data_IF_453739672411
#
_entry.id   IF_453739672411
#
_cell.length_a   1.000
_cell.length_b   1.000
_cell.length_c   1.000
_cell.angle_alpha   90.00
_cell.angle_beta   90.00
_cell.angle_gamma   90.00
#
_symmetry.space_group_name_H-M   'P 1'
#
loop_
_entity.id
_entity.type
_entity.pdbx_description
1 polymer ?
#
# COMPACT_ATOMS: atom_id res chain seq x y z
N UNK A 1 -5.23 -24.73 11.42
CA UNK A 1 -4.92 -26.09 12.76
C UNK A 1 -5.63 -25.88 14.10
N UNK A 2 -6.73 -26.37 13.68
CA UNK A 2 -7.74 -26.49 15.00
C UNK A 2 -7.39 -27.31 16.47
N UNK A 3 -6.39 -27.76 16.02
CA UNK A 3 -5.87 -28.14 17.61
C UNK A 3 -4.78 -26.71 18.23
N UNK A 4 -4.42 -25.82 17.39
CA UNK A 4 -3.50 -24.77 17.87
C UNK A 4 -4.30 -23.89 18.30
N UNK A 5 -5.99 -23.38 17.72
CA UNK A 5 -6.46 -22.25 17.75
C UNK A 5 -7.74 -22.37 18.20
N UNK A 6 -8.35 -23.96 18.89
CA UNK A 6 -9.73 -24.01 18.60
C UNK A 6 -9.76 -24.02 18.04
N UNK A 7 -11.60 -24.16 18.68
CA UNK A 7 -12.87 -24.20 17.21
C UNK A 7 -13.94 -23.06 18.34
N UNK A 8 -14.49 -21.97 17.41
CA UNK A 8 -15.10 -21.70 18.08
C UNK A 8 -16.63 -21.32 16.99
N UNK A 9 -18.01 -21.51 17.66
CA UNK A 9 -19.14 -21.67 17.19
C UNK A 9 -19.24 -20.85 16.14
N UNK A 10 -20.54 -20.82 15.45
CA UNK A 10 -19.79 -19.76 14.15
C UNK A 10 -21.06 -18.48 14.57
N UNK A 11 -22.64 -18.69 15.41
CA UNK A 11 -23.10 -17.61 16.20
C UNK A 11 -22.62 -16.92 16.55
N UNK A 12 -21.45 -17.56 17.67
CA UNK A 12 -20.55 -16.52 18.65
C UNK A 12 -19.51 -15.86 17.79
N UNK A 13 -19.21 -16.21 16.71
CA UNK A 13 -17.91 -16.12 16.05
C UNK A 13 -18.55 -14.57 15.51
N UNK A 14 -19.78 -14.37 14.71
CA UNK A 14 -20.77 -13.27 14.05
C UNK A 14 -20.91 -12.18 15.38
N UNK A 15 -21.67 -13.16 16.29
CA UNK A 15 -21.81 -11.91 17.55
C UNK A 15 -20.69 -11.54 18.11
N UNK A 16 -19.28 -11.60 17.93
CA UNK A 16 -17.90 -11.23 18.36
C UNK A 16 -17.61 -10.52 17.57
N UNK A 17 -17.51 -10.28 16.43
CA UNK A 17 -16.96 -9.74 15.54
C UNK A 17 -18.20 -8.50 15.32
N UNK A 18 -19.31 -8.57 14.88
CA UNK A 18 -20.56 -7.89 15.37
C UNK A 18 -20.37 -6.18 16.15
N UNK A 19 -19.37 -7.03 17.37
CA UNK A 19 -19.43 -6.34 18.81
C UNK A 19 -17.99 -5.41 18.40
N UNK A 20 -17.13 -6.05 18.05
CA UNK A 20 -15.90 -5.60 16.78
C UNK A 20 -15.64 -4.33 16.65
N UNK A 21 -17.31 -4.68 15.48
CA UNK A 21 -17.02 -3.67 14.27
C UNK A 21 -18.33 -2.60 14.77
N UNK A 22 -18.95 -2.28 15.85
CA UNK A 22 -19.75 -1.72 15.68
C UNK A 22 -20.86 -1.97 15.04
N UNK A 23 -21.07 -3.28 14.71
CA UNK A 23 -22.41 -2.85 13.43
C UNK A 23 -23.44 -3.54 14.05
N UNK A 24 -24.89 -3.60 13.62
CA UNK A 24 -25.76 -3.64 14.18
C UNK A 24 -26.29 -5.13 13.53
N UNK A 25 -26.05 -4.93 12.05
CA UNK A 25 -26.39 -6.03 11.30
C UNK A 25 -25.20 -5.85 10.29
N UNK A 26 -25.03 -7.92 9.55
CA UNK A 26 -24.36 -7.96 7.97
C UNK A 26 -25.61 -7.89 7.38
N UNK A 27 -24.87 -8.07 6.16
CA UNK A 27 -26.22 -8.61 4.84
C UNK A 27 -25.71 -9.94 4.64
N UNK A 28 -26.71 -10.54 4.20
CA UNK A 28 -26.79 -12.08 4.17
C UNK A 28 -26.47 -12.19 2.54
N UNK A 29 -25.10 -12.92 2.16
CA UNK A 29 -25.09 -13.18 1.12
C UNK A 29 -23.62 -13.65 1.00
N UNK A 30 -22.68 -13.91 -0.21
CA UNK A 30 -21.42 -14.42 -0.50
C UNK A 30 -20.42 -14.01 0.69
N UNK A 31 -20.21 -12.89 0.80
CA UNK A 31 -19.11 -11.47 1.78
C UNK A 31 -19.39 -12.07 2.73
N UNK A 32 -18.63 -12.47 3.75
CA UNK A 32 -19.06 -12.97 5.19
C UNK A 32 -18.97 -11.55 5.47
N UNK A 33 -19.79 -11.10 7.37
CA UNK A 33 -19.43 -9.94 7.59
C UNK A 33 -19.47 -8.59 6.65
N UNK A 34 -19.90 -8.59 5.53
CA UNK A 34 -20.38 -7.47 5.05
C UNK A 34 -21.99 -7.02 5.60
N UNK A 35 -21.38 -5.30 5.79
CA UNK A 35 -22.30 -3.92 6.46
C UNK A 35 -22.32 -3.19 5.26
N UNK A 36 -23.60 -2.39 5.51
CA UNK A 36 -23.53 -1.37 4.90
C UNK A 36 -23.37 -0.37 6.18
N UNK A 37 -22.42 0.60 5.88
CA UNK A 37 -22.11 2.29 6.89
C UNK A 37 -22.97 3.05 5.77
N UNK A 38 -24.05 3.60 6.39
CA UNK A 38 -24.50 5.15 6.02
C UNK A 38 -24.03 5.88 6.44
N UNK A 39 -23.25 6.97 5.46
CA UNK A 39 -23.05 7.78 6.03
C UNK A 39 -24.33 8.88 6.40
N UNK A 40 -24.11 9.82 7.42
CA UNK A 40 -24.96 10.87 8.15
C UNK A 40 -25.59 12.17 6.79
N UNK A 41 -24.46 12.31 5.88
CA UNK A 41 -24.97 13.06 4.52
C UNK A 41 -24.07 12.61 3.62
N UNK A 42 -24.22 12.87 1.79
CA UNK A 42 -23.79 12.28 1.39
C UNK A 42 -22.12 12.46 1.16
N UNK A 43 -21.46 12.20 0.89
CA UNK A 43 -19.66 12.13 0.75
C UNK A 43 -19.67 12.58 -0.39
N UNK A 44 -18.51 13.27 -0.36
CA UNK A 44 -18.29 13.86 -2.10
C UNK A 44 -16.87 12.02 -2.35
N UNK A 45 -17.29 11.74 -4.12
CA UNK A 45 -15.96 10.93 -4.42
C UNK A 45 -15.07 11.02 -4.67
N UNK A 46 -14.28 10.81 -3.85
CA UNK A 46 -12.83 11.11 -3.98
C UNK A 46 -12.42 9.79 -4.16
N UNK A 47 -11.31 10.30 -5.64
CA UNK A 47 -10.05 9.19 -5.86
C UNK A 47 -9.77 8.96 -4.73
N UNK A 48 -9.13 7.80 -4.63
CA UNK A 48 -7.89 7.08 -3.88
C UNK A 48 -6.79 6.17 -3.84
N UNK A 49 -5.90 6.69 -3.82
CA UNK A 49 -4.21 5.90 -4.01
C UNK A 49 -3.90 6.06 -2.87
N UNK A 50 -3.27 4.41 -2.78
CA UNK A 50 -2.51 4.04 -1.91
C UNK A 50 -1.14 4.08 -2.66
N UNK A 51 -0.17 4.50 -2.13
CA UNK A 51 1.31 4.10 -2.57
C UNK A 51 1.61 3.25 -1.12
N UNK A 52 1.93 1.99 -2.00
CA UNK A 52 2.32 0.94 -1.17
C UNK A 52 3.83 0.82 -1.14
N UNK A 53 4.47 1.19 0.04
CA UNK A 53 6.09 1.59 -0.08
C UNK A 53 6.87 0.22 -0.01
N UNK A 54 7.36 -0.52 -0.58
CA UNK A 54 8.05 -1.76 -0.41
C UNK A 54 9.33 -1.45 0.99
N UNK A 55 9.23 -2.74 1.59
CA UNK A 55 10.26 -2.28 3.00
C UNK A 55 10.62 -0.94 3.68
N UNK A 56 9.81 -0.30 3.69
CA UNK A 56 9.74 0.79 4.16
C UNK A 56 9.79 0.89 5.90
N UNK A 57 10.95 0.50 6.49
CA UNK A 57 10.65 0.87 8.23
C UNK A 57 10.90 2.04 8.34
N UNK A 58 10.09 2.39 9.69
CA UNK A 58 10.05 3.87 10.58
C UNK A 58 11.65 4.43 10.82
N UNK A 59 12.64 3.58 11.27
CA UNK A 59 14.07 3.38 11.18
C UNK A 59 14.39 4.06 10.21
N UNK A 60 14.40 4.36 9.32
CA UNK A 60 14.49 5.15 8.18
C UNK A 60 13.94 6.39 7.83
N UNK A 61 12.97 7.04 8.66
CA UNK A 61 12.21 7.99 7.70
C UNK A 61 12.18 9.16 9.24
N UNK A 62 13.17 10.18 8.38
CA UNK A 62 13.62 11.20 9.58
C UNK A 62 12.35 12.10 10.07
N UNK A 63 10.96 12.33 9.64
CA UNK A 63 10.09 12.64 11.07
C UNK A 63 9.97 11.86 11.73
N UNK A 64 9.59 10.43 11.61
CA UNK A 64 9.47 9.47 12.46
C UNK A 64 10.67 9.13 13.84
N UNK A 65 11.75 10.47 13.89
CA UNK A 65 12.88 10.22 14.30
C UNK A 65 13.84 9.15 14.21
N UNK A 66 13.85 8.64 12.80
CA UNK A 66 14.75 7.56 11.99
C UNK A 66 16.18 8.08 11.27
N UNK A 67 16.54 7.52 10.64
CA UNK A 67 17.89 8.25 9.78
C UNK A 67 16.86 8.98 8.76
N UNK A 68 18.00 10.06 8.14
CA UNK A 68 17.43 11.00 7.53
C UNK A 68 17.49 10.76 6.00
N UNK A 69 16.78 9.85 5.54
CA UNK A 69 16.82 9.48 4.22
C UNK A 69 15.74 9.70 3.24
N UNK A 70 14.87 10.20 4.15
CA UNK A 70 13.40 10.48 3.39
C UNK A 70 13.02 11.69 3.59
N UNK A 71 13.84 12.57 3.21
CA UNK A 71 13.39 14.20 3.08
C UNK A 71 12.42 14.16 2.36
N UNK A 72 11.70 14.09 1.74
CA UNK A 72 10.55 13.92 0.61
C UNK A 72 9.47 13.86 1.40
N UNK A 73 9.12 12.72 1.89
CA UNK A 73 8.19 12.00 3.27
C UNK A 73 8.55 13.55 4.33
N UNK A 74 9.27 13.70 4.57
CA UNK A 74 9.39 15.11 5.86
C UNK A 74 8.91 15.92 5.21
N UNK A 75 9.08 16.16 4.30
CA UNK A 75 8.01 17.63 3.52
C UNK A 75 7.14 17.09 3.31
N UNK A 76 6.45 16.53 3.14
CA UNK A 76 5.13 15.90 2.51
C UNK A 76 4.01 15.49 4.18
N UNK A 77 4.76 15.37 5.19
CA UNK A 77 4.15 14.73 6.50
C UNK A 77 3.69 16.55 7.32
N UNK A 78 4.40 17.50 6.45
CA UNK A 78 3.45 18.82 6.71
C UNK A 78 2.25 19.13 6.21
N UNK A 79 2.09 17.83 4.68
CA UNK A 79 0.82 18.59 4.28
C UNK A 79 0.05 17.63 4.44
N UNK A 80 -0.41 16.81 4.95
CA UNK A 80 -1.24 16.27 5.91
C UNK A 80 -1.00 15.53 7.31
N UNK A 81 -1.25 14.44 7.77
CA UNK A 81 -1.75 13.89 8.64
C UNK A 81 -0.78 12.67 8.67
N UNK A 82 0.21 12.45 9.56
CA UNK A 82 1.71 12.00 10.14
C UNK A 82 1.15 10.62 10.74
N UNK A 83 1.27 9.08 10.72
CA UNK A 83 0.88 8.03 12.04
C UNK A 83 2.34 8.02 12.53
N UNK A 84 2.62 7.98 13.80
CA UNK A 84 3.43 8.57 14.54
C UNK A 84 4.13 6.87 15.07
N UNK A 85 2.91 6.18 15.20
CA UNK A 85 2.82 4.95 15.93
C UNK A 85 1.96 4.01 15.38
N UNK A 86 2.63 3.78 13.70
CA UNK A 86 1.84 2.56 12.77
C UNK A 86 2.64 1.25 12.91
N UNK A 87 2.13 0.54 12.98
CA UNK A 87 2.81 -1.10 12.91
C UNK A 87 2.06 -2.07 11.79
N UNK A 88 3.20 -2.54 11.15
CA UNK A 88 2.74 -3.64 9.78
C UNK A 88 2.36 -4.87 10.67
N UNK A 89 1.66 -6.19 10.26
CA UNK A 89 1.38 -7.23 11.15
C UNK A 89 1.97 -8.32 10.40
N UNK A 90 2.92 -8.36 9.60
CA UNK A 90 3.52 -9.14 8.61
C UNK A 90 4.77 -8.54 8.44
N UNK A 91 5.83 -9.63 7.66
CA UNK A 91 7.28 -9.08 7.74
C UNK A 91 7.80 -9.27 6.04
N UNK A 92 6.83 -9.87 5.52
CA UNK A 92 6.60 -9.99 3.85
C UNK A 92 5.77 -8.95 2.91
N UNK A 93 6.24 -8.97 1.81
CA UNK A 93 5.12 -8.43 0.98
C UNK A 93 3.52 -8.63 0.79
N UNK A 94 3.72 -9.74 0.46
CA UNK A 94 2.24 -10.36 0.60
C UNK A 94 1.46 -10.54 1.53
N UNK A 95 2.14 -9.90 2.51
CA UNK A 95 1.41 -9.96 4.04
C UNK A 95 1.15 -8.57 4.26
N UNK A 96 2.28 -7.65 3.72
CA UNK A 96 1.65 -6.08 3.48
C UNK A 96 0.41 -6.12 2.61
N UNK A 97 0.53 -6.82 1.59
CA UNK A 97 -0.67 -6.29 0.24
C UNK A 97 -1.76 -6.99 1.03
N UNK A 98 -2.17 -7.72 1.79
CA UNK A 98 -3.62 -8.92 2.50
C UNK A 98 -3.66 -7.72 3.44
N UNK A 99 -2.97 -7.09 4.10
CA UNK A 99 -3.66 -6.49 5.16
C UNK A 99 -4.18 -5.11 4.55
N UNK A 100 -3.49 -4.27 4.14
CA UNK A 100 -3.51 -3.09 2.92
C UNK A 100 -4.73 -2.97 2.38
N UNK A 101 -4.95 -4.16 1.61
CA UNK A 101 -6.39 -4.50 0.44
C UNK A 101 -7.65 -5.22 0.87
N UNK A 102 -7.02 -6.33 1.86
CA UNK A 102 -8.66 -6.89 2.44
C UNK A 102 -8.99 -6.63 3.99
N UNK A 103 -7.98 -6.17 4.67
CA UNK A 103 -7.78 -6.01 6.37
C UNK A 103 -7.55 -7.77 7.08
N UNK A 104 -7.11 -8.60 6.31
CA UNK A 104 -7.30 -9.79 6.57
C UNK A 104 -6.09 -9.89 8.13
N UNK A 105 -6.26 -10.47 9.08
CA UNK A 105 -5.35 -10.21 10.01
C UNK A 105 -4.46 -12.06 9.39
N UNK A 106 -3.03 -11.68 9.95
CA UNK A 106 -1.89 -12.67 9.21
C UNK A 106 -2.68 -13.64 10.08
N UNK A 107 -2.40 -15.05 9.76
CA UNK A 107 -2.71 -16.36 10.09
C UNK A 107 -1.14 -17.66 9.61
N UNK A 108 -1.03 -18.58 10.85
CA UNK A 108 0.03 -19.37 10.32
C UNK A 108 0.48 -19.91 8.84
N UNK A 109 -0.81 -19.90 8.33
CA UNK A 109 -0.25 -20.18 6.88
C UNK A 109 0.42 -19.45 6.16
N UNK A 110 0.14 -20.10 4.37
CA UNK A 110 0.45 -18.70 3.57
C UNK A 110 -0.28 -17.78 3.35
N UNK A 111 0.28 -16.52 3.18
CA UNK A 111 -0.50 -15.15 2.76
C UNK A 111 -1.66 -15.59 1.89
N UNK A 112 -2.64 -14.95 1.89
CA UNK A 112 -4.19 -15.44 1.06
C UNK A 112 -3.80 -14.97 -0.58
N UNK A 113 -2.55 -13.99 -0.68
CA UNK A 113 -2.35 -13.65 -1.84
C UNK A 113 -1.66 -14.43 -2.48
N UNK A 114 -1.35 -15.47 -1.85
CA UNK A 114 -0.25 -17.07 -2.63
C UNK A 114 -1.08 -18.26 -2.64
N UNK A 115 -2.40 -18.37 -2.16
CA UNK A 115 -3.22 -19.40 -2.33
C UNK A 115 -3.58 -19.74 -2.86
N UNK A 116 -3.88 -21.08 -3.88
CA UNK A 116 -4.83 -21.02 -5.14
C UNK A 116 -6.58 -20.93 -4.49
N UNK A 117 -7.02 -21.07 -3.62
CA UNK A 117 -8.12 -21.05 -2.88
C UNK A 117 -8.26 -19.89 -2.19
N UNK A 118 -7.13 -18.87 -2.59
CA UNK A 118 -7.87 -17.21 -2.13
C UNK A 118 -7.87 -16.22 -3.78
N UNK A 119 -7.68 -17.06 -4.64
CA UNK A 119 -7.40 -16.10 -5.95
C UNK A 119 -9.35 -15.33 -6.67
N UNK A 120 -9.74 -15.66 -6.07
CA UNK A 120 -11.43 -15.18 -5.78
C UNK A 120 -12.05 -15.09 -4.69
N UNK A 121 -12.75 -14.80 -4.40
CA UNK A 121 -14.00 -14.38 -3.22
C UNK A 121 -13.60 -14.12 -2.15
N UNK A 122 -12.35 -13.32 -1.95
CA UNK A 122 -12.40 -12.23 -0.93
C UNK A 122 -12.98 -10.63 -1.29
N UNK A 123 -13.38 -10.50 -0.07
CA UNK A 123 -13.68 -8.68 0.20
C UNK A 123 -12.24 -7.64 0.04
N UNK A 124 -12.15 -7.49 -1.00
CA UNK A 124 -11.27 -6.20 -0.64
C UNK A 124 -11.84 -4.71 -0.80
N UNK A 125 -11.07 -3.96 -0.70
CA UNK A 125 -11.02 -2.37 -1.41
C UNK A 125 -11.53 -1.91 -2.61
N UNK A 126 -10.66 -2.61 -3.55
CA UNK A 126 -10.93 -2.25 -4.41
C UNK A 126 -12.46 -3.03 -5.31
N UNK A 127 -12.57 -4.40 -4.85
CA UNK A 127 -14.41 -4.56 -4.63
C UNK A 127 -15.55 -3.74 -4.32
N UNK A 128 -15.04 -2.84 -2.61
CA UNK A 128 -15.88 -2.32 -2.57
C UNK A 128 -16.19 -0.79 -3.16
N UNK A 129 -14.84 -0.51 -4.03
CA UNK A 129 -14.99 0.84 -4.78
C UNK A 129 -15.71 0.56 -6.36
N UNK A 130 -15.23 -0.72 -6.64
CA UNK A 130 -15.76 -1.25 -7.70
C UNK A 130 -17.37 -0.98 -7.83
N UNK A 131 -17.70 -1.62 -7.09
CA UNK A 131 -19.29 -1.95 -6.18
C UNK A 131 -19.77 -0.19 -6.41
N UNK A 132 -18.88 0.69 -6.24
CA UNK A 132 -19.58 2.19 -6.64
C UNK A 132 -19.13 2.86 -8.07
N UNK A 133 -18.92 2.04 -9.27
CA UNK A 133 -18.45 1.91 -10.03
C UNK A 133 -17.12 3.57 -10.24
N UNK A 134 -16.42 2.80 -9.18
CA UNK A 134 -14.83 3.00 -9.40
C UNK A 134 -14.25 2.45 -10.56
N UNK A 135 -12.96 2.74 -11.34
CA UNK A 135 -11.68 2.15 -11.88
C UNK A 135 -11.13 1.65 -10.99
N UNK A 136 -10.65 0.77 -10.66
CA UNK A 136 -10.12 -0.03 -9.70
C UNK A 136 -8.86 -0.85 -10.52
N UNK A 137 -7.44 -0.70 -9.82
CA UNK A 137 -6.15 -0.37 -10.33
C UNK A 137 -5.16 -0.81 -9.47
N UNK A 138 -4.41 -1.38 -9.71
CA UNK A 138 -3.31 -1.85 -9.24
C UNK A 138 -1.85 -1.62 -10.27
N UNK A 139 -0.96 -1.21 -9.92
CA UNK A 139 -0.23 -0.89 -10.66
C UNK A 139 1.95 -1.34 -10.30
N UNK A 140 2.37 -1.93 -10.83
CA UNK A 140 3.29 -2.31 -10.35
C UNK A 140 4.75 -2.11 -11.33
N UNK A 141 6.04 -1.84 -11.06
CA UNK A 141 6.95 -2.31 -11.94
C UNK A 141 7.39 -3.05 -12.56
N UNK A 142 7.38 -4.39 -11.49
CA UNK A 142 7.68 -5.28 -11.92
C UNK A 142 6.74 -6.53 -12.25
N UNK A 143 6.48 -7.69 -12.78
CA UNK A 143 5.75 -9.17 -12.94
C UNK A 143 4.92 -9.11 -11.93
N UNK A 144 3.67 -8.55 -12.21
CA UNK A 144 2.05 -8.89 -11.20
C UNK A 144 2.17 -10.36 -11.43
N UNK A 145 2.50 -11.27 -11.98
CA UNK A 145 2.80 -12.86 -11.65
C UNK A 145 3.39 -13.23 -11.03
N UNK A 146 4.60 -12.70 -9.87
CA UNK A 146 4.77 -13.30 -9.07
C UNK A 146 4.49 -13.15 -7.48
N UNK A 147 4.36 -13.89 -7.58
CA UNK A 147 3.59 -14.74 -5.61
C UNK A 147 1.65 -14.45 -6.29
N UNK A 148 1.69 -14.94 -7.43
CA UNK A 148 -0.17 -14.87 -7.66
C UNK A 148 -0.69 -13.42 -7.68
N UNK A 149 0.11 -12.34 -7.13
CA UNK A 149 -0.70 -10.60 -7.43
C UNK A 149 -1.76 -10.69 -8.35
N UNK A 150 -1.14 -10.84 -9.64
CA UNK A 150 -2.34 -10.49 -10.79
C UNK A 150 -3.26 -11.48 -10.11
N UNK A 151 -3.32 -12.84 -10.67
CA UNK A 151 -4.63 -13.34 -10.23
C UNK A 151 -5.55 -13.26 -9.05
N UNK A 152 -4.66 -12.98 -7.66
CA UNK A 152 -6.01 -12.60 -6.79
C UNK A 152 -5.73 -11.18 -6.95
N UNK A 153 -5.24 -10.05 -7.71
CA UNK A 153 -6.19 -9.05 -7.55
C UNK A 153 -7.07 -8.82 -8.58
N UNK A 154 -6.83 -9.57 -9.73
CA UNK A 154 -8.09 -9.53 -10.39
C UNK A 154 -9.25 -10.29 -10.04
N UNK A 155 -9.25 -11.55 -9.36
CA UNK A 155 -9.89 -12.03 -9.14
C UNK A 155 -10.94 -11.80 -7.95
N UNK A 156 -10.18 -10.30 -7.21
CA UNK A 156 -10.74 -9.72 -6.32
C UNK A 156 -11.07 -8.33 -6.27
N UNK A 157 -11.49 -7.85 -7.45
CA UNK A 157 -12.10 -6.37 -7.74
C UNK A 157 -11.01 -5.97 -8.74
N UNK A 158 -9.92 -5.72 -8.77
CA UNK A 158 -9.14 -4.98 -9.00
C UNK A 158 -9.38 -5.26 -10.61
N UNK A 159 -9.70 -4.34 -12.00
CA UNK A 159 -10.45 -4.51 -12.87
C UNK A 159 -8.79 -4.39 -13.68
N UNK A 160 -8.24 -3.50 -13.68
CA UNK A 160 -6.91 -3.08 -14.28
C UNK A 160 -6.20 -3.49 -13.77
N UNK A 161 -4.66 -4.56 -13.95
CA UNK A 161 -3.44 -4.75 -13.38
C UNK A 161 -2.68 -4.05 -14.63
N UNK A 162 -1.55 -3.33 -14.39
CA UNK A 162 -0.55 -2.60 -14.86
C UNK A 162 0.56 -2.88 -14.52
N UNK A 163 1.56 -3.82 -15.14
CA UNK A 163 2.83 -4.22 -14.79
C UNK A 163 3.91 -3.76 -15.87
N UNK A 164 4.65 -4.66 -15.75
CA UNK A 164 6.02 -4.52 -16.00
C UNK A 164 5.94 -4.83 -17.90
N UNK A 165 4.86 -5.55 -18.03
CA UNK A 165 4.84 -6.05 -19.75
C UNK A 165 3.80 -4.41 -19.94
N UNK A 166 3.37 -3.77 -19.70
CA UNK A 166 2.67 -2.44 -19.86
C UNK A 166 3.48 -1.45 -19.58
N UNK A 167 4.26 -1.41 -19.66
CA UNK A 167 5.46 -0.51 -19.65
C UNK A 167 6.59 -0.71 -21.12
N UNK A 168 6.97 -2.59 -21.06
CA UNK A 168 7.70 -2.80 -22.40
C UNK A 168 6.77 -2.49 -23.64
N UNK A 169 5.70 -2.13 -23.48
CA UNK A 169 4.29 -1.82 -24.88
C UNK A 169 4.58 -0.76 -25.09
N UNK A 170 3.93 0.18 -24.11
CA UNK A 170 3.97 1.52 -24.52
C UNK A 170 5.41 2.45 -25.31
N UNK A 171 6.24 1.94 -25.70
CA UNK A 171 7.39 2.66 -26.72
C UNK A 171 8.08 3.87 -26.08
N UNK A 172 7.89 4.07 -25.04
CA UNK A 172 8.06 4.84 -24.07
C UNK A 172 10.10 4.12 -23.55
N UNK A 173 10.39 6.06 -23.51
CA UNK A 173 11.69 5.28 -22.98
C UNK A 173 11.84 5.89 -21.43
N UNK A 174 12.20 4.40 -20.42
CA UNK A 174 11.94 4.67 -19.19
C UNK A 174 13.23 4.91 -18.36
N UNK A 175 13.60 5.33 -16.99
CA UNK A 175 14.64 5.33 -16.41
C UNK A 175 15.75 4.08 -16.62
N UNK A 176 15.19 3.29 -15.49
CA UNK A 176 15.58 2.14 -15.95
C UNK A 176 14.84 0.93 -15.07
N UNK A 177 15.26 -0.68 -15.89
CA UNK A 177 14.47 -1.72 -15.66
C UNK A 177 15.95 -2.45 -15.26
N UNK A 178 15.31 -2.65 -13.94
CA UNK A 178 16.30 -3.51 -12.86
C UNK A 178 15.93 -5.38 -12.67
N UNK A 179 16.43 -5.67 -11.73
CA UNK A 179 16.08 -7.16 -11.62
C UNK A 179 14.89 -7.52 -11.26
N UNK A 180 14.09 -6.20 -10.67
CA UNK A 180 13.22 -6.68 -9.95
C UNK A 180 11.54 -5.76 -10.90
N UNK A 181 12.26 -5.28 -12.08
CA UNK A 181 11.36 -4.45 -13.15
C UNK A 181 11.72 -2.92 -13.44
N UNK A 182 10.70 -2.31 -13.49
CA UNK A 182 10.89 -1.04 -13.96
C UNK A 182 11.16 0.02 -12.39
N UNK A 183 12.11 0.74 -12.17
CA UNK A 183 12.48 1.48 -10.95
C UNK A 183 11.45 2.11 -10.60
N UNK A 184 10.93 3.21 -9.13
CA UNK A 184 9.89 3.75 -8.67
C UNK A 184 9.63 4.74 -8.86
N UNK A 185 10.80 5.65 -10.00
CA UNK A 185 10.34 6.73 -10.94
C UNK A 185 9.29 6.56 -12.23
N UNK A 186 9.67 5.70 -12.59
CA UNK A 186 9.07 5.16 -13.98
C UNK A 186 7.55 4.76 -13.07
N UNK A 187 7.65 4.03 -12.35
CA UNK A 187 6.22 3.83 -11.52
C UNK A 187 5.47 4.86 -11.43
N UNK A 188 6.07 5.88 -10.40
CA UNK A 188 5.32 7.46 -10.60
C UNK A 188 4.91 8.06 -11.41
N UNK A 189 5.83 7.81 -12.79
CA UNK A 189 5.13 8.17 -14.54
C UNK A 189 4.29 7.20 -14.84
N UNK A 190 4.04 5.89 -14.32
CA UNK A 190 3.06 5.57 -15.45
C UNK A 190 2.19 5.66 -14.61
N UNK A 191 2.11 5.46 -13.28
CA UNK A 191 0.65 6.00 -12.92
C UNK A 191 0.46 7.10 -12.42
N UNK A 192 0.87 8.32 -12.75
CA UNK A 192 0.62 9.57 -12.83
C UNK A 192 -0.10 10.01 -14.51
N UNK A 193 0.05 9.10 -15.03
CA UNK A 193 -0.57 9.23 -16.44
C UNK A 193 -1.86 8.41 -17.10
N UNK A 194 -1.87 7.06 -16.20
CA UNK A 194 -3.28 6.44 -16.06
C UNK A 194 -3.85 7.00 -15.31
N UNK A 195 -3.57 8.08 -14.22
CA UNK A 195 -4.60 8.50 -13.24
C UNK A 195 -5.39 9.91 -14.42
N UNK A 196 -4.36 10.56 -14.92
CA UNK A 196 -4.58 11.51 -16.12
C UNK A 196 -5.55 11.39 -17.07
N UNK A 197 -5.31 10.27 -17.50
CA UNK A 197 -6.07 9.61 -18.71
C UNK A 197 -7.59 8.95 -17.77
N UNK A 198 -8.02 9.01 -16.94
CA UNK A 198 -9.21 8.50 -16.72
C UNK A 198 -10.07 9.59 -16.30
N UNK A 199 -9.64 11.28 -16.46
CA UNK A 199 -10.33 12.31 -16.60
C UNK A 199 -11.03 12.39 -15.32
N UNK A 200 -12.40 12.30 -15.34
CA UNK A 200 -13.09 12.61 -14.21
C UNK A 200 -13.77 11.37 -13.84
N UNK A 201 -13.61 9.91 -14.35
CA UNK A 201 -13.92 8.95 -13.77
C UNK A 201 -13.53 8.72 -12.68
N UNK A 202 -14.03 8.10 -11.45
CA UNK A 202 -13.57 7.84 -9.53
C UNK A 202 -12.71 6.75 -9.95
N UNK A 203 -11.51 7.01 -9.47
CA UNK A 203 -10.69 5.25 -9.08
C UNK A 203 -10.22 5.23 -7.59
N UNK A 204 -10.20 4.05 -7.84
CA UNK A 204 -9.18 3.26 -6.65
C UNK A 204 -7.72 2.74 -7.31
N UNK A 205 -6.46 3.26 -6.53
CA UNK A 205 -5.39 2.67 -7.02
C UNK A 205 -4.75 1.91 -5.76
N UNK A 206 -4.07 0.81 -6.15
CA UNK A 206 -2.96 0.21 -5.48
C UNK A 206 -1.57 0.36 -6.25
N UNK A 207 -0.29 1.64 -5.94
CA UNK A 207 0.70 1.35 -6.78
C UNK A 207 1.71 0.73 -5.20
N UNK A 208 2.70 -0.06 -5.96
CA UNK A 208 3.45 -0.74 -5.78
C UNK A 208 4.78 -0.86 -5.59
N UNK A 209 5.88 -0.17 -5.36
CA UNK A 209 7.43 -0.05 -5.38
C UNK A 209 8.16 -1.31 -5.08
N UNK A 210 9.24 -1.03 -5.65
CA UNK A 210 9.89 -2.20 -6.54
C UNK A 210 11.45 -1.55 -5.66
N UNK A 211 12.10 -0.92 -5.58
CA UNK A 211 13.29 -0.19 -5.75
C UNK A 211 13.62 -0.59 -4.42
N UNK A 212 13.21 -1.17 -3.40
CA UNK A 212 14.14 -1.36 -1.80
C UNK A 212 14.55 -3.21 -1.82
N UNK A 213 13.92 -3.56 -2.86
CA UNK A 213 14.05 -5.42 -2.90
C UNK A 213 15.64 -5.23 -3.18
N UNK A 214 16.55 -6.21 -2.70
CA UNK A 214 18.10 -6.52 -2.88
C UNK A 214 18.12 -6.87 -4.37
N UNK A 215 18.71 -6.53 -5.11
CA UNK A 215 20.34 -6.21 -4.98
C UNK A 215 20.42 -4.64 -4.96
N UNK A 216 19.05 -3.74 -4.53
CA UNK A 216 18.73 -2.24 -4.27
C UNK A 216 19.35 -1.37 -5.70
N UNK A 217 19.32 -1.87 -6.70
CA UNK A 217 18.92 -1.25 -8.01
C UNK A 217 18.34 -0.20 -7.69
N UNK A 218 18.85 1.29 -8.30
CA UNK A 218 17.96 2.39 -8.98
C UNK A 218 19.39 3.06 -9.94
N UNK A 219 18.43 4.02 -10.27
CA UNK A 219 19.00 4.85 -12.06
C UNK A 219 20.40 5.50 -10.92
N UNK A 220 21.54 5.59 -12.01
CA UNK A 220 22.46 6.61 -11.37
C UNK A 220 22.11 8.35 -11.38
N UNK A 221 22.62 8.89 -10.50
CA UNK A 221 22.55 10.94 -10.81
C UNK A 221 21.27 11.11 -10.19
N UNK A 222 20.61 10.01 -9.30
CA UNK A 222 19.07 10.54 -8.73
C UNK A 222 19.14 11.29 -7.63
N UNK A 223 19.87 10.65 -6.67
CA UNK A 223 20.34 10.74 -5.59
C UNK A 223 21.62 10.92 -5.26
N UNK A 224 21.80 11.82 -4.12
CA UNK A 224 23.28 11.94 -3.65
C UNK A 224 23.25 10.72 -2.84
N UNK A 225 24.52 9.96 -2.77
CA UNK A 225 24.48 8.41 -1.98
C UNK A 225 24.24 9.32 -0.19
N UNK A 226 23.58 8.13 0.45
CA UNK A 226 24.07 8.20 1.95
C UNK A 226 25.32 7.84 2.19
N UNK A 227 25.95 6.48 1.60
CA UNK A 227 26.66 5.45 1.61
C UNK A 227 27.45 4.74 0.38
N UNK A 228 28.39 3.83 0.61
CA UNK A 228 29.44 3.60 -0.35
C UNK A 228 29.18 2.02 -0.09
N UNK A 229 28.82 1.31 -0.52
CA UNK A 229 28.88 1.47 -2.26
C UNK A 229 27.19 1.88 -2.81
N UNK A 230 27.16 2.17 -3.64
CA UNK A 230 25.88 2.47 -4.51
C UNK A 230 24.33 1.49 -4.00
N UNK A 231 24.40 0.33 -4.17
CA UNK A 231 23.71 -0.67 -3.87
C UNK A 231 23.63 -0.69 -2.78
N UNK A 232 22.82 -0.38 -1.58
CA UNK A 232 22.60 -0.83 -0.26
C UNK A 232 21.58 -0.30 0.13
N UNK A 233 20.63 -0.75 1.23
CA UNK A 233 19.59 -0.64 1.53
C UNK A 233 19.45 1.26 2.15
N UNK A 234 20.26 1.42 2.62
CA UNK A 234 19.96 2.94 2.95
C UNK A 234 19.89 3.82 1.53
N UNK A 235 20.29 3.37 0.46
CA UNK A 235 20.65 4.38 -0.97
C UNK A 235 19.43 4.01 -1.80
N UNK A 236 19.33 2.98 -0.99
CA UNK A 236 17.73 2.10 -2.10
C UNK A 236 16.10 3.27 -0.96
N UNK A 237 16.28 3.08 0.20
CA UNK A 237 15.38 3.87 0.66
C UNK A 237 15.24 5.35 0.28
N UNK A 238 16.78 5.76 0.24
CA UNK A 238 16.86 7.32 -0.42
C UNK A 238 16.21 7.96 -1.26
N UNK A 239 16.11 6.55 -2.68
CA UNK A 239 15.89 6.88 -4.06
C UNK A 239 14.04 6.62 -3.98
N UNK A 240 14.26 5.67 -3.03
CA UNK A 240 12.32 5.39 -2.90
C UNK A 240 11.73 6.72 -2.24
N UNK A 241 12.47 7.33 -1.32
CA UNK A 241 11.62 9.06 -1.10
C UNK A 241 12.08 9.91 -2.36
N UNK A 242 12.57 10.20 -2.76
CA UNK A 242 12.88 10.44 -4.29
C UNK A 242 11.82 9.99 -5.21
N UNK A 243 11.42 8.84 -5.55
CA UNK A 243 10.49 8.41 -6.59
C UNK A 243 9.07 8.76 -5.42
N UNK A 244 8.89 8.90 -4.56
CA UNK A 244 7.63 9.13 -3.87
C UNK A 244 7.50 11.13 -4.11
N UNK A 245 8.46 12.10 -4.18
CA UNK A 245 8.53 12.97 -4.04
C UNK A 245 8.23 13.71 -5.74
N UNK A 246 8.57 12.59 -6.44
CA UNK A 246 8.66 12.43 -7.88
C UNK A 246 6.76 12.59 -7.85
N UNK A 247 6.49 11.23 -7.41
CA UNK A 247 4.98 10.94 -7.47
C UNK A 247 4.18 12.39 -7.15
N UNK A 248 4.35 12.83 -6.50
CA UNK A 248 3.95 14.58 -5.93
C UNK A 248 4.00 15.36 -6.90
N UNK A 249 5.25 15.41 -6.87
CA UNK A 249 5.54 16.47 -8.01
C UNK A 249 5.06 16.30 -9.45
N UNK A 250 4.59 15.54 -10.39
CA UNK A 250 3.97 15.17 -11.40
C UNK A 250 2.42 15.80 -10.71
N UNK A 251 1.93 14.57 -9.72
CA UNK A 251 0.37 14.69 -9.48
C UNK A 251 -0.47 15.96 -9.50
N UNK A 252 0.74 16.99 -8.16
CA UNK A 252 -0.11 18.20 -7.89
C UNK A 252 0.18 18.93 -9.74
N UNK A 253 0.64 18.90 -10.32
CA UNK A 253 0.31 19.40 -11.57
C UNK A 253 -1.32 18.92 -12.30
N UNK A 254 -1.83 17.82 -12.26
CA UNK A 254 -2.93 17.28 -12.45
C UNK A 254 -4.30 17.49 -12.27
N UNK A 255 -5.44 17.55 -12.60
CA UNK A 255 -6.65 17.87 -11.99
C UNK A 255 -7.57 17.09 -10.99
N UNK A 256 -6.75 15.82 -11.44
CA UNK A 256 -7.17 14.66 -10.57
C UNK A 256 -6.72 15.09 -8.72
N UNK A 257 -5.34 15.85 -8.63
CA UNK A 257 -4.91 15.68 -7.51
C UNK A 257 -5.77 16.38 -6.37
N UNK A 258 -6.37 17.42 -6.54
CA UNK A 258 -7.59 18.41 -5.89
C UNK A 258 -8.58 17.34 -5.61
N UNK A 259 -9.02 16.31 -5.92
CA UNK A 259 -9.66 15.47 -5.79
C UNK A 259 -9.83 13.88 -5.20
N UNK A 260 -8.84 14.03 -4.44
CA UNK A 260 -7.88 12.42 -4.30
C UNK A 260 -7.60 12.23 -2.75
N UNK A 261 -7.57 11.03 -2.44
CA UNK A 261 -6.81 10.72 -1.12
C UNK A 261 -6.03 10.06 -1.13
N UNK A 262 -4.69 10.56 -0.83
CA UNK A 262 -3.55 9.63 -1.14
C UNK A 262 -3.27 9.04 0.10
N UNK A 263 -2.83 8.00 -0.16
CA UNK A 263 -2.36 7.18 1.11
C UNK A 263 -0.49 6.68 1.10
N UNK A 264 0.01 6.97 1.46
CA UNK A 264 1.60 6.54 1.34
C UNK A 264 1.69 5.72 2.61
N UNK A 265 2.66 4.19 2.78
CA UNK A 265 2.38 3.57 3.81
C UNK A 265 3.28 2.32 3.24
N UNK A 266 4.15 2.00 4.35
CA UNK A 266 4.96 0.56 3.54
C UNK A 266 4.27 -0.89 4.11
N UNK A 267 4.60 -1.72 3.52
CA UNK A 267 4.27 -3.06 3.41
C UNK A 267 4.73 -3.31 4.60
N UNK A 268 6.05 -3.75 5.26
CA UNK A 268 6.86 -3.96 6.03
C UNK A 268 8.12 -3.20 6.35
N UNK A 269 9.40 -3.71 7.30
CA UNK A 269 10.25 -3.57 7.21
C UNK A 269 11.05 -4.27 6.57
N UNK A 270 12.22 -3.59 6.16
CA UNK A 270 13.14 -4.25 5.37
C UNK A 270 13.88 -5.40 6.26
N UNK A 271 14.09 -5.95 7.55
CA UNK A 271 14.46 -6.63 7.94
C UNK A 271 13.78 -7.39 9.26
N UNK A 272 13.81 -8.27 9.99
CA UNK A 272 13.06 -7.91 11.86
C UNK A 272 13.76 -8.82 12.53
N UNK A 273 15.35 -8.55 12.06
CA UNK A 273 16.20 -9.33 13.23
C UNK A 273 16.06 -8.71 14.73
N UNK A 274 16.33 -9.18 15.80
CA UNK A 274 16.73 -8.69 16.92
C UNK A 274 16.60 -10.01 18.24
N UNK A 275 17.26 -9.39 19.26
CA UNK A 275 17.50 -10.22 20.32
C UNK A 275 16.53 -10.79 20.93
N UNK A 276 14.68 -10.14 20.57
CA UNK A 276 13.90 -10.16 21.18
C UNK A 276 13.02 -11.56 20.09
N UNK A 277 12.21 -12.27 21.00
CA UNK A 277 11.65 -13.30 20.37
C UNK A 277 10.35 -11.82 18.99
N UNK A 278 9.80 -11.38 19.27
CA UNK A 278 8.87 -10.43 18.71
C UNK A 278 10.17 -9.27 18.71
N UNK A 279 10.44 -8.93 17.86
CA UNK A 279 11.23 -7.56 17.67
C UNK A 279 10.36 -6.29 17.69
N UNK A 280 9.31 -5.67 18.33
CA UNK A 280 8.55 -4.89 17.98
C UNK A 280 8.54 -3.92 17.06
N UNK A 281 9.78 -3.11 17.76
CA UNK A 281 10.23 -1.87 17.16
C UNK A 281 10.83 -2.06 15.61
N UNK A 282 10.91 -3.63 14.90
CA UNK A 282 10.92 -3.82 13.74
C UNK A 282 9.80 -3.81 12.87
N UNK A 283 8.73 -3.64 13.53
CA UNK A 283 7.47 -3.57 12.53
C UNK A 283 6.74 -2.41 12.72
N UNK A 284 7.27 -1.15 13.07
CA UNK A 284 7.25 0.25 13.10
C UNK A 284 7.49 1.00 11.72
N UNK A 285 6.46 1.39 10.93
CA UNK A 285 6.32 1.78 9.48
C UNK A 285 5.75 2.99 9.57
N UNK A 286 5.81 3.86 8.29
CA UNK A 286 5.17 5.18 8.36
C UNK A 286 4.11 5.17 7.61
N UNK A 287 3.18 5.80 7.73
CA UNK A 287 2.09 6.57 7.19
C UNK A 287 1.86 7.40 6.85
N UNK A 288 1.54 8.25 6.06
CA UNK A 288 1.13 9.50 5.98
C UNK A 288 -0.30 9.40 4.77
N UNK A 289 -1.26 10.20 5.13
CA UNK A 289 -2.67 10.94 4.88
C UNK A 289 -2.48 11.88 3.78
N UNK A 290 -2.54 12.14 2.46
CA UNK A 290 -3.13 13.65 2.09
C UNK A 290 -4.19 13.83 1.31
N UNK A 291 -5.02 14.49 1.81
CA UNK A 291 -6.50 14.41 1.36
C UNK A 291 -7.09 15.69 1.34
N UNK A 292 -8.14 16.35 0.62
CA UNK A 292 -8.58 17.47 0.70
C UNK A 292 -9.45 18.22 1.96
N UNK A 293 -9.47 17.08 2.64
CA UNK A 293 -10.47 17.44 4.03
C UNK A 293 -9.43 17.08 4.94
N UNK A 294 -8.32 17.02 5.27
CA UNK A 294 -7.42 16.47 6.33
C UNK A 294 -6.65 17.70 6.71
N UNK A 295 -6.45 18.16 7.77
CA UNK A 295 -5.72 19.35 8.18
C UNK A 295 -4.35 19.16 8.05
N UNK A 296 -3.17 19.72 7.49
CA UNK A 296 -2.18 20.17 7.13
C UNK A 296 -1.25 19.80 8.91
N UNK A 297 -0.69 19.00 8.13
CA UNK A 297 0.93 18.92 9.33
C UNK A 297 0.72 18.79 10.69
N UNK A 298 -0.84 17.51 10.81
CA UNK A 298 -1.41 16.73 12.19
C UNK A 298 -0.50 15.62 11.99
N UNK A 299 -0.47 15.13 13.21
CA UNK A 299 -0.17 13.71 13.90
C UNK A 299 -0.62 12.88 14.29
N UNK A 300 -0.78 12.04 14.32
CA UNK A 300 -1.71 10.70 15.04
C UNK A 300 -0.96 9.49 15.50
N UNK A 301 -0.76 10.34 17.05
CA UNK A 301 0.08 9.48 17.89
C UNK A 301 -0.79 8.76 18.62
N UNK A 302 -1.97 7.82 18.20
CA UNK A 302 -2.02 6.33 19.28
C UNK A 302 -1.47 5.15 18.25
N UNK A 303 -1.73 3.89 19.18
CA UNK A 303 -1.07 2.91 18.32
C UNK A 303 -2.18 2.81 17.62
N UNK A 304 -1.71 2.21 16.10
CA UNK A 304 -2.23 1.77 14.74
C UNK A 304 -1.83 0.95 13.74
N UNK A 305 -2.68 0.48 13.23
CA UNK A 305 -2.16 -0.76 12.71
C UNK A 305 -2.30 -0.17 11.01
N UNK A 306 -1.93 -1.48 10.24
CA UNK A 306 -2.29 -1.15 8.50
C UNK A 306 -3.20 -2.29 8.43
N UNK A 307 -3.70 -2.90 8.99
CA UNK A 307 -5.22 -3.21 8.60
C UNK A 307 -6.01 -2.40 8.52
#
# INVERSE_FOLDING_TARGET
DVKKYGKMDELEAYTRVKKYMDVTEFIAGEVPFLHLQKPDAPQPKYNVVIFLQESLGAEYVGCLNGLPLTPELDKLSKEGLLFTNLYCTGTRSVRGIEQVTAGFLPNPSESIVKLGGSQQGFFTLADAFGRQNYDTSFIYGGMANFDNMASFFNGNGFKNIIDETDFDKDGKKYAMKGTWGYCDEDLAVKANEYYKNLGNKPFFSLMFSTSNHEPFEFPDGRIQLYEQPKNTVHNAMKYADFSIGKFFELAKKEAYFKNTIFVVIADHNTRTYGKNLVPVNKFHIPALIIAPNVDKGITYDNLASQM
#
